data_IF_687053623439
#
_entry.id   IF_687053623439
#
_cell.length_a   1.000
_cell.length_b   1.000
_cell.length_c   1.000
_cell.angle_alpha   90.00
_cell.angle_beta   90.00
_cell.angle_gamma   90.00
#
_symmetry.space_group_name_H-M   'P 1'
#
loop_
_entity.id
_entity.type
_entity.pdbx_description
1 polymer ?
#
# COMPACT_ATOMS: atom_id res chain seq x y z
N UNK A 1 2.07 -45.49 5.23
CA UNK A 1 1.63 -44.38 5.93
C UNK A 1 1.82 -43.00 5.82
N UNK A 2 0.80 -41.88 5.17
CA UNK A 2 1.12 -40.75 4.68
C UNK A 2 2.19 -40.08 6.06
N UNK A 3 3.04 -39.57 5.37
CA UNK A 3 4.08 -38.57 6.14
C UNK A 3 3.90 -37.33 7.13
N UNK A 4 2.77 -36.96 6.07
CA UNK A 4 2.00 -35.88 6.86
C UNK A 4 0.66 -35.96 6.54
N UNK A 5 0.19 -35.90 7.44
CA UNK A 5 -1.69 -36.01 8.26
C UNK A 5 -2.25 -34.41 8.09
N UNK A 6 -2.04 -33.44 7.85
CA UNK A 6 -2.07 -31.94 7.96
C UNK A 6 -2.05 -31.67 7.04
N UNK A 7 -2.65 -30.71 6.07
CA UNK A 7 -2.92 -29.61 5.00
C UNK A 7 -3.18 -28.46 5.40
N UNK A 8 -2.68 -27.36 5.75
CA UNK A 8 -3.13 -25.85 5.71
C UNK A 8 -2.82 -24.91 4.37
N UNK A 9 -3.36 -24.24 4.46
CA UNK A 9 -3.98 -23.18 3.27
C UNK A 9 -4.54 -22.43 3.29
N UNK A 10 -4.89 -21.37 2.22
CA UNK A 10 -6.01 -20.40 1.52
C UNK A 10 -6.48 -21.56 0.68
N UNK A 11 -7.78 -21.49 0.24
CA UNK A 11 -8.26 -21.96 -0.46
C UNK A 11 -9.37 -20.48 -1.19
N UNK A 12 -9.71 -20.41 -2.30
CA UNK A 12 -10.39 -19.32 -2.84
C UNK A 12 -12.00 -19.67 -2.66
N UNK A 13 -12.81 -19.05 -2.51
CA UNK A 13 -13.89 -18.59 -2.95
C UNK A 13 -14.86 -18.51 -4.29
N UNK A 14 -14.88 -19.14 -5.00
CA UNK A 14 -15.27 -18.72 -6.22
C UNK A 14 -16.88 -18.71 -6.63
N UNK A 15 -16.89 -17.85 -7.07
CA UNK A 15 -18.73 -18.06 -7.75
C UNK A 15 -18.35 -17.70 -9.35
N UNK A 16 -19.60 -18.75 -10.05
CA UNK A 16 -19.70 -18.44 -11.59
C UNK A 16 -20.46 -17.92 -12.11
N UNK A 17 -20.57 -16.65 -12.25
CA UNK A 17 -21.29 -15.31 -12.97
C UNK A 17 -20.67 -14.86 -14.64
N UNK A 18 -21.98 -15.43 -15.54
CA UNK A 18 -21.89 -14.86 -16.92
C UNK A 18 -20.92 -15.81 -17.45
N UNK A 19 -20.61 -17.10 -16.96
CA UNK A 19 -19.62 -17.78 -17.71
C UNK A 19 -18.27 -17.64 -17.00
N UNK A 20 -17.77 -16.83 -16.28
CA UNK A 20 -16.50 -16.20 -15.99
C UNK A 20 -16.16 -16.95 -14.46
N UNK A 21 -15.30 -17.21 -13.88
CA UNK A 21 -15.01 -17.78 -12.31
C UNK A 21 -14.14 -16.59 -11.82
N UNK A 22 -15.11 -16.01 -10.75
CA UNK A 22 -14.83 -14.93 -10.21
C UNK A 22 -14.57 -15.50 -8.79
N UNK A 23 -13.28 -14.91 -8.52
CA UNK A 23 -13.21 -15.34 -6.91
C UNK A 23 -13.57 -14.07 -5.78
N UNK A 24 -14.30 -14.88 -5.37
CA UNK A 24 -15.32 -13.51 -4.00
C UNK A 24 -14.87 -13.34 -2.84
N UNK A 25 -13.43 -14.41 -2.39
CA UNK A 25 -12.83 -14.43 -1.07
C UNK A 25 -11.81 -15.59 -0.95
N UNK A 26 -11.05 -15.86 -0.04
CA UNK A 26 -10.58 -16.49 0.45
C UNK A 26 -10.80 -17.01 2.00
N UNK A 27 -11.18 -18.55 2.20
CA UNK A 27 -10.92 -18.95 3.26
C UNK A 27 -9.91 -19.58 3.72
N UNK A 28 -9.43 -19.80 4.92
CA UNK A 28 -8.35 -20.68 5.54
C UNK A 28 -8.83 -21.58 5.84
N UNK A 29 -8.30 -23.45 5.48
CA UNK A 29 -8.88 -24.33 5.91
C UNK A 29 -7.66 -25.32 6.67
N UNK A 30 -7.85 -26.06 7.27
CA UNK A 30 -6.96 -27.26 7.74
C UNK A 30 -7.59 -28.74 7.56
N UNK A 31 -6.53 -29.32 6.76
CA UNK A 31 -7.36 -30.55 6.47
C UNK A 31 -6.46 -31.77 7.47
N UNK A 32 -7.10 -32.46 7.52
CA UNK A 32 -6.56 -33.67 8.72
C UNK A 32 -6.91 -34.94 8.51
N UNK A 33 -6.22 -35.91 8.22
CA UNK A 33 -6.55 -37.33 7.96
C UNK A 33 -6.64 -38.23 9.37
N UNK A 34 -7.78 -38.43 9.69
CA UNK A 34 -8.05 -38.91 10.94
C UNK A 34 -7.88 -40.79 10.57
N UNK A 35 -7.76 -41.54 11.78
CA UNK A 35 -7.73 -43.17 11.42
C UNK A 35 -8.89 -43.52 11.65
N UNK A 36 -9.27 -44.63 11.58
CA UNK A 36 -10.36 -45.29 11.70
C UNK A 36 -11.61 -45.13 12.93
N UNK A 37 -10.28 -45.21 14.02
CA UNK A 37 -10.83 -45.25 15.47
C UNK A 37 -11.25 -44.06 16.18
N UNK A 38 -9.82 -43.15 15.38
CA UNK A 38 -10.79 -41.32 15.97
C UNK A 38 -12.01 -40.92 14.99
N UNK A 39 -11.97 -41.51 14.31
CA UNK A 39 -13.16 -41.14 13.27
C UNK A 39 -14.82 -41.35 13.66
N UNK A 40 -14.60 -42.47 14.29
CA UNK A 40 -16.03 -43.48 14.87
C UNK A 40 -16.22 -42.47 16.38
N UNK A 41 -15.07 -42.23 16.95
CA UNK A 41 -15.20 -41.21 18.09
C UNK A 41 -15.54 -39.53 17.83
N UNK A 42 -14.91 -38.91 16.46
CA UNK A 42 -15.22 -38.32 16.72
C UNK A 42 -16.27 -37.76 15.44
N UNK A 43 -17.27 -38.16 14.51
CA UNK A 43 -17.73 -37.91 13.61
C UNK A 43 -17.85 -37.02 13.02
N UNK A 44 -17.68 -36.36 11.92
CA UNK A 44 -18.14 -35.06 11.06
C UNK A 44 -19.25 -34.88 10.70
N UNK A 45 -19.91 -33.74 10.63
CA UNK A 45 -21.50 -33.50 9.67
C UNK A 45 -22.47 -34.08 10.46
N UNK A 46 -22.27 -34.71 11.89
CA UNK A 46 -23.87 -34.87 12.71
C UNK A 46 -24.43 -33.81 13.35
N UNK A 47 -23.79 -32.23 12.92
CA UNK A 47 -24.34 -31.20 13.33
C UNK A 47 -24.70 -31.38 15.31
N UNK A 48 -23.93 -31.83 15.74
CA UNK A 48 -24.00 -31.38 17.16
C UNK A 48 -23.14 -31.01 17.79
N UNK A 49 -21.90 -30.73 17.13
CA UNK A 49 -20.97 -29.56 17.68
C UNK A 49 -20.39 -28.72 16.99
N UNK A 50 -20.08 -27.48 17.41
CA UNK A 50 -19.89 -26.35 16.65
C UNK A 50 -18.80 -26.94 15.49
N UNK A 51 -18.36 -25.90 14.73
CA UNK A 51 -17.55 -26.33 13.52
C UNK A 51 -15.91 -26.47 14.04
N UNK A 52 -14.67 -26.97 13.94
CA UNK A 52 -13.58 -26.79 14.53
C UNK A 52 -13.02 -25.39 14.09
N UNK A 53 -13.33 -24.43 14.87
CA UNK A 53 -13.16 -23.22 14.42
C UNK A 53 -11.20 -23.13 14.19
N UNK A 54 -10.70 -22.68 13.08
CA UNK A 54 -9.45 -22.21 13.42
C UNK A 54 -9.63 -21.03 14.14
N UNK A 55 -7.68 -20.95 14.86
CA UNK A 55 -7.78 -19.88 15.50
C UNK A 55 -7.84 -18.59 14.87
N UNK A 56 -8.46 -17.84 15.56
CA UNK A 56 -8.40 -16.30 14.70
C UNK A 56 -7.31 -15.29 13.97
N UNK A 57 -7.51 -15.38 12.47
CA UNK A 57 -6.29 -14.80 12.17
C UNK A 57 -5.52 -13.88 13.03
N UNK A 58 -4.69 -13.17 13.20
CA UNK A 58 -3.56 -12.27 13.32
C UNK A 58 -4.39 -11.00 12.82
N UNK A 59 -5.32 -10.39 12.83
CA UNK A 59 -5.99 -9.28 12.01
C UNK A 59 -5.20 -8.06 12.98
N UNK A 60 -4.82 -7.17 12.22
CA UNK A 60 -3.88 -6.17 12.53
C UNK A 60 -5.18 -4.99 12.78
N UNK A 61 -5.69 -4.66 14.12
CA UNK A 61 -6.69 -3.94 14.74
C UNK A 61 -6.78 -2.97 13.93
N UNK A 62 -6.19 -1.88 12.76
CA UNK A 62 -6.56 -0.83 12.23
C UNK A 62 -6.84 -0.53 11.07
N UNK A 63 -8.29 -1.09 11.12
CA UNK A 63 -9.28 -0.46 10.03
C UNK A 63 -8.81 0.93 9.83
N UNK A 64 -7.81 1.51 9.95
CA UNK A 64 -6.70 3.14 10.15
C UNK A 64 -6.32 2.82 8.23
N UNK A 65 -5.99 1.73 8.18
CA UNK A 65 -4.68 1.31 7.01
C UNK A 65 -5.25 1.98 5.34
N UNK A 66 -7.17 1.99 5.19
CA UNK A 66 -7.48 2.95 3.86
C UNK A 66 -7.10 4.53 4.19
N UNK A 67 -7.06 5.36 5.46
CA UNK A 67 -6.78 6.31 5.53
C UNK A 67 -5.57 6.75 5.81
N UNK A 68 -4.58 5.84 6.19
CA UNK A 68 -2.72 6.13 5.65
C UNK A 68 -2.27 5.78 4.79
N UNK A 69 -2.84 4.94 4.18
CA UNK A 69 -2.75 4.54 2.50
C UNK A 69 -2.11 5.83 1.47
N UNK A 70 -3.05 6.91 1.50
CA UNK A 70 -2.61 8.07 0.99
C UNK A 70 -1.45 8.58 1.37
N UNK A 71 -1.18 8.40 2.94
CA UNK A 71 -0.30 9.27 3.35
C UNK A 71 1.57 8.74 2.95
N UNK A 72 0.93 7.25 3.29
CA UNK A 72 1.96 7.05 2.31
C UNK A 72 2.55 6.57 1.54
N UNK A 73 1.60 6.86 0.32
CA UNK A 73 1.86 7.31 -0.57
C UNK A 73 2.48 8.75 -1.69
N UNK A 74 1.52 9.61 -0.85
CA UNK A 74 2.53 10.77 -0.53
C UNK A 74 3.55 11.24 -0.31
N UNK A 75 3.63 10.09 1.19
CA UNK A 75 5.50 10.09 1.54
C UNK A 75 6.36 9.96 0.53
N UNK A 76 5.93 8.76 -0.01
CA UNK A 76 6.33 8.17 -0.77
C UNK A 76 7.03 9.13 -2.65
N UNK A 77 6.24 9.69 -3.11
CA UNK A 77 5.96 10.68 -4.00
C UNK A 77 6.93 11.82 -3.52
N UNK A 78 6.55 12.52 -1.98
CA UNK A 78 7.90 13.44 -1.72
C UNK A 78 8.90 12.51 -1.33
N UNK A 79 9.30 12.23 -0.90
CA UNK A 79 10.54 11.45 -1.22
C UNK A 79 11.76 11.09 -2.80
N UNK A 80 10.86 11.21 -3.11
CA UNK A 80 11.50 10.92 -4.77
C UNK A 80 11.39 12.36 -5.36
N UNK A 81 10.44 12.74 -6.09
CA UNK A 81 9.99 14.12 -6.97
C UNK A 81 9.94 15.23 -6.05
N UNK A 82 10.22 15.59 -4.70
CA UNK A 82 9.56 16.75 -4.28
C UNK A 82 11.52 17.34 -4.34
N UNK A 83 12.50 16.58 -3.92
CA UNK A 83 13.67 17.04 -3.80
C UNK A 83 14.23 17.40 -5.04
N UNK A 84 13.74 16.74 -6.70
CA UNK A 84 14.23 17.73 -7.48
C UNK A 84 13.57 18.96 -7.93
N UNK A 85 12.07 19.17 -6.81
CA UNK A 85 11.40 20.28 -7.45
C UNK A 85 12.08 21.32 -6.96
N UNK A 86 12.35 20.95 -5.51
CA UNK A 86 12.91 22.45 -4.07
C UNK A 86 14.10 22.70 -4.60
N UNK A 87 15.06 21.82 -5.98
CA UNK A 87 16.15 22.18 -6.43
C UNK A 87 15.93 22.75 -7.45
N UNK A 88 15.13 23.17 -8.65
CA UNK A 88 14.43 23.84 -9.34
C UNK A 88 14.20 25.15 -8.86
N UNK A 89 13.15 24.90 -7.70
CA UNK A 89 12.10 26.07 -7.08
C UNK A 89 13.74 27.50 -6.77
N UNK A 90 14.88 26.71 -6.23
CA UNK A 90 15.84 27.05 -5.71
C UNK A 90 16.86 27.83 -6.89
N UNK A 91 16.96 27.22 -7.27
CA UNK A 91 17.52 27.84 -9.13
C UNK A 91 16.93 28.83 -9.64
N UNK A 92 15.44 28.90 -9.96
CA UNK A 92 14.81 30.08 -10.51
C UNK A 92 14.86 31.23 -9.35
N UNK A 93 14.53 31.07 -8.11
CA UNK A 93 15.10 32.40 -7.07
C UNK A 93 16.51 32.66 -7.31
N UNK A 94 17.24 31.57 -7.24
CA UNK A 94 18.43 32.26 -7.47
C UNK A 94 19.02 33.22 -8.51
N UNK A 95 18.33 32.64 -9.48
CA UNK A 95 18.38 33.86 -11.00
C UNK A 95 17.26 35.21 -10.63
N UNK A 96 16.48 34.81 -10.15
CA UNK A 96 15.13 36.05 -10.12
C UNK A 96 15.92 37.32 -9.16
N UNK A 97 17.03 36.77 -7.74
CA UNK A 97 17.31 37.15 -7.27
C UNK A 97 19.33 38.24 -8.07
N UNK A 98 19.55 37.36 -8.92
CA UNK A 98 20.58 38.36 -9.68
C UNK A 98 19.70 39.10 -10.72
N UNK A 99 18.51 38.82 -11.07
CA UNK A 99 18.21 39.73 -12.14
C UNK A 99 18.02 41.29 -11.44
N UNK A 100 16.83 41.00 -10.29
CA UNK A 100 16.54 42.03 -9.46
C UNK A 100 17.61 42.83 -8.67
N UNK A 101 18.84 42.29 -8.32
CA UNK A 101 20.33 42.98 -8.20
C UNK A 101 20.65 43.75 -9.35
N UNK A 102 20.79 43.22 -10.43
CA UNK A 102 20.82 43.85 -11.48
C UNK A 102 20.34 45.27 -11.61
N UNK A 103 19.41 44.76 -12.16
CA UNK A 103 18.54 45.85 -12.13
C UNK A 103 17.99 47.42 -11.13
N UNK A 104 18.24 47.03 -9.75
CA UNK A 104 19.23 47.52 -8.34
C UNK A 104 19.91 48.39 -8.88
N UNK A 105 21.30 47.90 -9.17
CA UNK A 105 22.24 48.20 -9.33
C UNK A 105 22.83 48.65 -10.54
N UNK A 106 21.93 48.54 -11.63
CA UNK A 106 22.10 49.95 -13.04
C UNK A 106 22.12 51.24 -12.34
N UNK A 107 23.07 51.95 -11.96
CA UNK A 107 23.22 53.17 -11.61
C UNK A 107 22.76 53.69 -12.22
N UNK A 108 21.78 55.03 -11.52
CA UNK A 108 21.98 55.86 -12.72
C UNK A 108 22.88 56.55 -13.37
N UNK A 109 24.35 55.97 -13.00
CA UNK A 109 25.43 56.24 -14.35
C UNK A 109 24.85 55.79 -15.30
N UNK A 110 24.55 55.22 -16.17
CA UNK A 110 24.19 55.06 -17.50
C UNK A 110 22.98 55.96 -18.08
N UNK A 111 21.72 56.03 -16.87
CA UNK A 111 20.93 57.55 -17.29
C UNK A 111 21.45 58.50 -17.73
N UNK A 112 22.58 59.28 -16.31
CA UNK A 112 23.63 60.21 -16.59
C UNK A 112 24.35 60.38 -18.29
N UNK A 113 24.84 58.70 -18.28
CA UNK A 113 25.51 59.36 -19.97
C UNK A 113 24.33 59.24 -21.37
N UNK A 114 22.93 58.78 -20.54
CA UNK A 114 22.17 58.95 -21.94
C UNK A 114 20.90 60.49 -21.85
N UNK A 115 21.35 61.04 -20.66
CA UNK A 115 21.03 62.50 -20.62
C UNK A 115 21.47 63.72 -20.98
N UNK A 116 22.25 63.46 -20.51
CA UNK A 116 23.73 64.37 -20.95
C UNK A 116 24.74 64.22 -21.91
N UNK A 117 24.14 63.41 -22.94
CA UNK A 117 25.13 62.37 -24.24
C UNK A 117 24.06 63.58 -25.56
#
# INVERSE_FOLDING_TARGET
MFKNRTARGWWPVTDEVEEEIVVQGKVECQLEMLNSAEAESNPAGLGRDEPNGLPKPNRPDSSFMKFLGPLNTLRYLIKYRLKWILIKIFIIFLVCLIIFLFLYSFPGAIVQKMVNG
#
